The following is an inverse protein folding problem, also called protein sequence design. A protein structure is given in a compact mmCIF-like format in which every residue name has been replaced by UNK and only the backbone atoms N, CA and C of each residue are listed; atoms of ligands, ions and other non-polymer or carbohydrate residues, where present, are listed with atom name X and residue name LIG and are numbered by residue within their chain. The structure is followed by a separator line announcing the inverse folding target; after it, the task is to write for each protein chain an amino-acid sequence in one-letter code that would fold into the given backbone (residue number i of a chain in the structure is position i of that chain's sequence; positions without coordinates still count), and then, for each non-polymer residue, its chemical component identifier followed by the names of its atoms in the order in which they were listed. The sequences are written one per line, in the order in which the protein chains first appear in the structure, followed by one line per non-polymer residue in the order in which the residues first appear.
data_IF_014593018416
#
_entry.id   IF_014593018416
#
_cell.length_a   1.000
_cell.length_b   1.000
_cell.length_c   1.000
_cell.angle_alpha   90.00
_cell.angle_beta   90.00
_cell.angle_gamma   90.00
#
_symmetry.space_group_name_H-M   'P 1'
#
loop_
_entity.id
_entity.type
_entity.pdbx_description
1 polymer ?
#
# COMPACT_ATOMS: atom_id res chain seq x y z
N UNK A 1 9.56 12.79 15.62
CA UNK A 1 9.21 11.87 14.22
C UNK A 1 9.72 13.41 13.11
N UNK A 2 9.98 12.72 11.89
CA UNK A 2 10.35 13.73 11.18
C UNK A 2 9.03 14.18 9.97
N UNK A 3 9.20 15.26 9.87
CA UNK A 3 7.85 15.39 9.03
C UNK A 3 8.61 15.18 6.86
N UNK A 4 7.71 15.12 6.79
CA UNK A 4 7.90 14.71 4.97
C UNK A 4 7.23 16.22 4.28
N UNK A 5 8.44 16.75 4.21
CA UNK A 5 7.69 18.43 3.72
C UNK A 5 7.36 17.93 2.08
N UNK A 6 6.30 18.34 1.64
CA UNK A 6 6.18 18.60 0.54
C UNK A 6 5.53 17.33 0.28
N UNK A 7 5.42 16.60 0.46
CA UNK A 7 5.17 14.98 0.64
C UNK A 7 3.25 14.82 0.87
N UNK A 8 2.37 14.10 0.66
CA UNK A 8 1.04 14.57 0.99
C UNK A 8 0.89 12.77 0.95
N UNK A 9 0.21 12.69 1.82
CA UNK A 9 -0.26 10.85 2.24
C UNK A 9 -1.71 11.07 1.25
N UNK A 10 -2.34 10.17 0.21
CA UNK A 10 -2.99 10.30 -0.35
C UNK A 10 -4.45 10.30 0.76
N UNK A 11 -5.43 10.84 0.37
CA UNK A 11 -6.67 10.57 1.29
C UNK A 11 -7.06 8.91 1.02
N UNK A 12 -6.58 8.47 -0.34
CA UNK A 12 -6.89 7.33 -0.24
C UNK A 12 -6.25 6.05 0.39
N UNK A 13 -5.19 6.15 0.71
CA UNK A 13 -4.26 5.45 1.63
C UNK A 13 -4.94 5.67 2.75
N UNK A 14 -5.17 6.75 3.55
CA UNK A 14 -5.54 6.79 4.96
C UNK A 14 -7.12 5.47 4.71
N UNK A 15 -7.96 6.25 3.76
CA UNK A 15 -8.74 5.53 3.72
C UNK A 15 -8.65 3.84 3.71
N UNK A 16 -8.36 3.49 3.11
CA UNK A 16 -7.35 2.04 2.79
C UNK A 16 -7.11 1.75 4.58
N UNK A 17 -6.12 2.05 5.11
CA UNK A 17 -5.55 1.57 6.36
C UNK A 17 -6.56 1.61 7.56
N UNK A 18 -7.41 2.54 7.31
CA UNK A 18 -8.55 2.76 8.16
C UNK A 18 -9.58 1.57 8.05
N UNK A 19 -9.96 1.41 7.04
CA UNK A 19 -10.77 0.16 6.56
C UNK A 19 -10.35 -0.95 7.10
N UNK A 20 -9.38 -1.45 6.55
CA UNK A 20 -8.35 -2.20 7.31
C UNK A 20 -8.29 -2.19 8.74
N UNK A 21 -7.79 -1.42 9.50
CA UNK A 21 -7.99 -1.36 11.17
C UNK A 21 -8.86 -1.93 11.40
N UNK A 22 -10.15 -1.36 11.29
CA UNK A 22 -11.91 -1.85 11.74
C UNK A 22 -12.07 -3.31 11.74
N UNK A 23 -10.80 -4.20 10.54
CA UNK A 23 -11.45 -5.13 10.41
C UNK A 23 -10.24 -6.52 11.59
N UNK A 24 -9.77 -5.54 12.35
CA UNK A 24 -9.22 -6.01 13.64
C UNK A 24 -7.53 -6.11 13.10
N UNK A 25 -7.43 -5.92 12.04
CA UNK A 25 -5.71 -6.10 11.82
C UNK A 25 -4.90 -4.99 12.22
N UNK A 26 -3.85 -4.52 12.45
CA UNK A 26 -2.97 -3.43 12.98
C UNK A 26 -2.41 -3.46 11.14
N UNK A 27 -2.62 -1.75 11.38
CA UNK A 27 -1.69 -1.46 9.99
C UNK A 27 -1.48 -0.25 10.10
N UNK A 28 -0.20 -0.28 9.60
CA UNK A 28 1.47 1.08 9.89
C UNK A 28 1.27 1.34 8.57
N UNK A 29 1.59 3.02 8.52
CA UNK A 29 1.51 3.57 7.42
C UNK A 29 2.84 3.98 7.17
N UNK A 30 3.93 3.16 6.28
CA UNK A 30 4.89 3.53 6.08
C UNK A 30 5.41 4.25 4.78
N UNK A 31 6.01 5.07 5.01
CA UNK A 31 7.06 5.26 3.23
C UNK A 31 7.51 4.64 2.55
N UNK A 32 8.23 3.91 3.20
CA UNK A 32 9.03 2.63 2.19
C UNK A 32 9.49 1.06 2.67
N UNK A 33 9.19 0.61 1.87
CA UNK A 33 9.76 0.79 0.60
C UNK A 33 8.72 0.95 -0.29
N UNK A 34 7.22 0.67 0.77
CA UNK A 34 5.71 0.55 0.12
C UNK A 34 4.63 1.23 1.06
N UNK A 35 3.43 1.25 1.11
CA UNK A 35 2.75 2.43 1.79
C UNK A 35 2.42 1.60 3.12
N UNK A 36 1.69 0.82 3.09
CA UNK A 36 1.61 0.08 4.12
C UNK A 36 2.37 -1.34 4.42
N UNK A 37 2.19 -1.50 5.85
CA UNK A 37 2.62 -2.68 6.60
C UNK A 37 1.47 -3.37 7.66
N UNK A 38 1.19 -4.47 7.08
CA UNK A 38 -0.50 -5.21 7.89
C UNK A 38 -0.01 -5.94 8.41
N UNK A 39 -0.21 -6.11 9.59
CA UNK A 39 -0.04 -7.76 10.72
C UNK A 39 -1.65 -8.25 10.26
N UNK A 40 -1.57 -9.08 9.36
CA UNK A 40 -2.86 -10.02 9.16
C UNK A 40 -3.12 -11.28 9.90
N UNK A 41 -3.40 -10.76 11.18
CA UNK A 41 -3.11 -11.83 12.28
C UNK A 41 -2.20 -12.78 12.19
N UNK A 42 -0.77 -12.20 12.49
CA UNK A 42 0.20 -13.22 12.65
C UNK A 42 1.17 -13.39 11.32
N UNK A 43 0.48 -12.61 10.19
CA UNK A 43 1.71 -12.74 8.79
C UNK A 43 1.51 -11.50 8.74
N UNK A 44 2.38 -11.19 8.39
CA UNK A 44 2.87 -9.81 7.47
C UNK A 44 2.77 -9.63 6.25
N UNK A 45 1.82 -8.51 5.80
CA UNK A 45 1.80 -8.24 4.29
C UNK A 45 2.35 -6.79 3.99
N UNK A 46 2.36 -6.68 2.91
CA UNK A 46 3.17 -5.79 2.74
C UNK A 46 2.12 -5.10 1.25
N UNK A 47 1.44 -3.59 1.37
CA UNK A 47 0.75 -3.21 0.41
C UNK A 47 1.16 -1.74 -0.20
N UNK A 48 1.60 -1.63 -1.82
CA UNK A 48 1.37 -0.52 -2.62
C UNK A 48 0.18 0.06 -2.28
N UNK A 49 -0.19 1.46 -2.40
CA UNK A 49 -1.62 1.58 -2.25
C UNK A 49 -1.29 2.87 -3.67
N UNK A 50 -2.21 2.92 -4.65
CA UNK A 50 -2.21 3.60 -5.73
C UNK A 50 -3.78 4.22 -5.91
N UNK A 51 -3.97 5.86 -5.98
CA UNK A 51 -4.47 6.33 -6.76
C UNK A 51 -5.05 6.45 -8.24
N UNK A 52 -6.01 5.91 -9.04
CA UNK A 52 -6.32 5.54 -9.82
C UNK A 52 -6.50 7.17 -10.76
N UNK A 53 -6.44 7.97 -9.99
CA UNK A 53 -6.81 9.66 -10.53
C UNK A 53 -5.20 10.27 -10.68
N UNK A 54 -4.26 9.78 -10.15
CA UNK A 54 -2.93 10.64 -10.07
C UNK A 54 -2.64 10.76 -11.41
N UNK A 55 -1.66 12.06 -11.71
CA UNK A 55 -1.44 11.94 -12.69
C UNK A 55 -0.39 11.27 -13.31
N UNK A 56 0.25 10.79 -12.55
CA UNK A 56 1.33 9.60 -13.02
C UNK A 56 0.86 8.94 -13.81
N UNK A 57 -0.49 8.07 -13.27
CA UNK A 57 -1.00 6.77 -13.50
C UNK A 57 -1.63 6.99 -15.06
N UNK A 58 -2.23 8.51 -15.11
CA UNK A 58 -2.55 9.11 -16.37
C UNK A 58 -1.48 9.23 -17.66
N UNK A 59 -0.82 9.26 -17.27
CA UNK A 59 0.58 9.68 -18.17
C UNK A 59 0.68 7.61 -19.13
N UNK A 60 0.27 6.80 -17.85
CA UNK A 60 0.73 5.36 -18.64
C UNK A 60 1.88 4.93 -17.32
N UNK A 61 2.43 5.70 -16.51
CA UNK A 61 3.78 5.46 -15.90
C UNK A 61 2.64 4.51 -15.17
N UNK A 62 4.01 3.24 -14.86
CA UNK A 62 4.12 2.15 -13.98
C UNK A 62 3.52 1.90 -12.79
N UNK A 63 2.98 1.15 -12.18
CA UNK A 63 2.07 1.52 -10.58
C UNK A 63 3.43 1.37 -9.78
N UNK A 64 4.64 1.45 -9.97
CA UNK A 64 5.36 1.09 -9.09
C UNK A 64 6.77 1.64 -9.81
N UNK A 65 7.72 2.69 -8.60
CA UNK A 65 8.71 3.36 -9.22
C UNK A 65 9.80 2.16 -9.76
N UNK A 66 10.33 3.19 -10.58
CA UNK A 66 11.96 2.58 -10.61
C UNK A 66 12.72 1.68 -9.62
N UNK A 67 12.84 2.60 -8.24
CA UNK A 67 13.16 2.50 -7.15
C UNK A 67 12.29 0.81 -6.16
N UNK A 68 11.15 0.77 -6.55
CA UNK A 68 10.30 0.15 -6.28
C UNK A 68 10.57 -1.28 -6.74
N UNK A 69 10.74 -1.26 -8.15
CA UNK A 69 10.66 -2.29 -9.07
C UNK A 69 12.40 -3.17 -8.55
N UNK A 70 13.16 -2.23 -8.29
CA UNK A 70 14.44 -2.78 -7.88
C UNK A 70 14.01 -3.42 -6.48
N UNK A 71 13.51 -2.88 -5.64
CA UNK A 71 13.05 -3.86 -4.55
C UNK A 71 12.56 -5.30 -4.98
N UNK A 72 11.60 -5.08 -5.49
CA UNK A 72 10.86 -6.33 -6.07
C UNK A 72 11.72 -7.16 -6.74
N UNK A 73 12.90 -7.26 -7.26
CA UNK A 73 13.43 -7.88 -7.75
C UNK A 73 14.17 -8.90 -6.70
N UNK A 74 14.42 -8.40 -4.99
CA UNK A 74 15.00 -9.40 -4.51
C UNK A 74 14.29 -9.74 -3.41
N UNK A 75 13.10 -9.54 -3.50
CA UNK A 75 12.23 -9.48 -2.40
C UNK A 75 11.52 -11.33 -2.71
N UNK A 76 11.65 -11.69 -1.78
CA UNK A 76 10.64 -12.94 -1.60
C UNK A 76 9.29 -13.21 -1.59
N UNK A 77 8.93 -12.16 -1.01
CA UNK A 77 7.48 -12.33 -0.89
C UNK A 77 6.70 -11.31 -1.70
N UNK A 78 5.63 -11.04 -1.87
CA UNK A 78 4.41 -10.77 -2.63
C UNK A 78 4.33 -8.97 -2.05
N UNK A 79 4.01 -8.34 -2.61
CA UNK A 79 3.76 -6.88 -2.56
C UNK A 79 2.18 -7.02 -3.44
N UNK A 80 1.14 -6.69 -2.31
CA UNK A 80 -0.41 -6.32 -3.01
C UNK A 80 -0.26 -4.89 -3.25
N UNK A 81 -1.06 -4.50 -4.19
CA UNK A 81 -1.32 -3.59 -5.06
C UNK A 81 -2.67 -3.29 -4.94
N UNK A 82 -3.23 -2.22 -4.25
CA UNK A 82 -4.43 -2.09 -4.33
C UNK A 82 -5.02 -0.29 -4.14
N UNK A 83 -5.99 -0.08 -5.20
CA UNK A 83 -6.38 1.20 -5.45
C UNK A 83 -7.64 1.56 -4.67
N UNK A 84 -8.56 0.41 -4.35
CA UNK A 84 -9.98 0.77 -3.43
C UNK A 84 -9.87 0.19 -2.53
N UNK A 85 -10.80 0.42 -1.74
CA UNK A 85 -10.78 0.01 -0.18
C UNK A 85 -10.89 -1.51 -0.58
N UNK A 86 -12.12 -1.64 -1.39
CA UNK A 86 -12.75 -2.76 -1.84
C UNK A 86 -11.81 -3.75 -1.86
N UNK A 87 -11.03 -3.05 -3.03
CA UNK A 87 -9.73 -3.78 -3.86
C UNK A 87 -8.48 -4.93 -2.19
N UNK A 88 -8.78 -3.87 -1.53
CA UNK A 88 -7.59 -4.02 -0.50
C UNK A 88 -8.06 -4.87 0.46
N UNK A 89 -9.97 -4.82 0.92
CA UNK A 89 -10.64 -5.98 1.76
C UNK A 89 -9.84 -7.13 0.92
N UNK A 90 -10.20 -7.28 -0.34
CA UNK A 90 -10.42 -8.45 -0.80
C UNK A 90 -9.00 -8.96 -0.77
N UNK A 91 -7.93 -8.26 -1.35
CA UNK A 91 -6.78 -8.82 -1.16
C UNK A 91 -6.09 -9.18 0.10
N UNK A 92 -6.93 -8.61 1.38
CA UNK A 92 -5.93 -8.77 2.66
C UNK A 92 -7.20 -10.43 3.17
N UNK A 93 -7.93 -10.11 3.15
CA UNK A 93 -9.21 -11.13 3.55
C UNK A 93 -9.02 -12.38 2.68
N UNK A 94 -9.21 -12.40 1.51
CA UNK A 94 -9.04 -13.96 0.86
C UNK A 94 -7.95 -14.64 0.57
N UNK A 95 -6.98 -14.45 1.79
CA UNK A 95 -5.66 -15.08 1.63
C UNK A 95 -5.37 -16.08 2.11
N UNK A 96 -6.88 -16.26 3.11
CA UNK A 96 -7.36 -17.56 4.10
C UNK A 96 -7.67 -18.45 3.03
#
# INVERSE_FOLDING_TARGET
MRKRYGRKVDANQKEIAKALRKTGRNVFEIEEPFDLLIDNFGEWLVMEVKNPNTHARQKGGGLMTDKQLAILEVLHSKVLVAETIEQALELVIKRY
#
